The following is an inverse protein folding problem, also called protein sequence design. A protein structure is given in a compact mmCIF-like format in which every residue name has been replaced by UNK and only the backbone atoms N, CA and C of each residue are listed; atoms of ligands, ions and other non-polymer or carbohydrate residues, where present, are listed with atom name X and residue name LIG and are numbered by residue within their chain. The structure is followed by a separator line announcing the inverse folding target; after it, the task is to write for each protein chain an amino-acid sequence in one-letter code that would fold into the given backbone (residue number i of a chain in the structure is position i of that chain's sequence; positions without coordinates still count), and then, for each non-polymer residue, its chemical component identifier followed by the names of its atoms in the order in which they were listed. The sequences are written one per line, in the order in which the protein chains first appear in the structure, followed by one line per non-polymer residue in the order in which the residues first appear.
data_IF_904272080816
#
_entry.id   IF_904272080816
#
_cell.length_a   1.000
_cell.length_b   1.000
_cell.length_c   1.000
_cell.angle_alpha   90.00
_cell.angle_beta   90.00
_cell.angle_gamma   90.00
#
_symmetry.space_group_name_H-M   'P 1'
#
loop_
_entity.id
_entity.type
_entity.pdbx_description
1 polymer ?
#
# COMPACT_ATOMS: atom_id res chain seq x y z
N UNK A 1 -7.51 -12.93 10.82
CA UNK A 1 -8.12 -11.79 9.78
C UNK A 1 -7.40 -13.42 8.74
N UNK A 2 -8.01 -13.51 7.66
CA UNK A 2 -6.84 -14.25 6.47
C UNK A 2 -6.51 -12.69 5.55
N UNK A 3 -4.89 -13.34 4.96
CA UNK A 3 -4.19 -11.97 4.15
C UNK A 3 -3.70 -13.53 3.29
N UNK A 4 -3.08 -12.87 2.21
CA UNK A 4 -2.51 -13.55 1.11
C UNK A 4 -1.51 -12.58 0.75
N UNK A 5 -0.02 -13.65 0.28
CA UNK A 5 1.13 -12.81 -0.49
C UNK A 5 1.36 -13.50 -1.42
N UNK A 6 1.73 -12.93 -2.91
CA UNK A 6 2.38 -13.82 -3.54
C UNK A 6 4.22 -13.43 -3.43
N UNK A 7 5.37 -14.71 -3.54
CA UNK A 7 6.48 -14.35 -3.74
C UNK A 7 7.01 -15.63 -4.70
N UNK A 8 8.28 -14.84 -5.09
CA UNK A 8 9.26 -15.71 -6.33
C UNK A 8 9.80 -16.92 -5.17
N UNK A 9 9.68 -17.65 -5.75
CA UNK A 9 10.66 -19.05 -5.64
C UNK A 9 11.27 -18.92 -4.45
N UNK A 10 12.20 -18.01 -4.82
CA UNK A 10 13.93 -17.74 -4.19
C UNK A 10 13.47 -17.39 -2.62
N UNK A 11 12.74 -16.13 -3.00
CA UNK A 11 11.99 -16.10 -1.70
C UNK A 11 11.38 -16.65 -0.82
N UNK A 12 11.05 -17.67 -1.20
CA UNK A 12 9.84 -18.64 -0.61
C UNK A 12 11.13 -19.48 0.08
N UNK A 13 11.79 -20.00 -0.96
CA UNK A 13 12.80 -20.94 -0.41
C UNK A 13 13.69 -20.39 0.64
N UNK A 14 14.53 -19.09 0.91
CA UNK A 14 14.80 -18.42 1.54
C UNK A 14 13.74 -18.55 3.40
N UNK A 15 12.32 -18.04 2.88
CA UNK A 15 11.41 -17.96 4.44
C UNK A 15 11.27 -19.43 4.91
N UNK A 16 11.79 -20.69 3.66
CA UNK A 16 11.25 -21.85 4.53
C UNK A 16 12.32 -21.92 5.48
N UNK A 17 13.51 -21.72 5.20
CA UNK A 17 15.03 -21.78 6.26
C UNK A 17 15.01 -20.95 7.05
N UNK A 18 14.34 -19.81 7.06
CA UNK A 18 14.31 -19.24 8.29
C UNK A 18 13.29 -18.43 9.06
N UNK A 19 11.85 -18.95 8.40
CA UNK A 19 10.80 -18.92 9.08
C UNK A 19 9.79 -17.69 9.19
N UNK A 20 10.92 -16.56 8.80
CA UNK A 20 10.74 -14.99 8.80
C UNK A 20 11.23 -14.47 7.98
N UNK A 21 9.80 -14.32 6.70
CA UNK A 21 9.60 -13.48 5.50
C UNK A 21 9.67 -11.69 6.09
N UNK A 22 10.67 -11.37 5.06
CA UNK A 22 11.09 -9.07 5.53
C UNK A 22 10.98 -8.98 4.16
N UNK A 23 10.38 -7.85 4.03
CA UNK A 23 10.94 -6.46 2.88
C UNK A 23 12.60 -6.58 2.79
N UNK A 24 12.77 -7.05 1.73
CA UNK A 24 14.35 -6.56 1.71
C UNK A 24 14.81 -5.25 0.68
N UNK A 25 15.46 -3.90 1.99
CA UNK A 25 15.60 -2.86 0.94
C UNK A 25 16.40 -2.85 0.24
N UNK A 26 17.24 -3.81 -0.06
CA UNK A 26 17.68 -3.63 -1.75
C UNK A 26 17.14 -4.15 -2.93
N UNK A 27 15.76 -4.20 -2.79
CA UNK A 27 14.41 -4.32 -4.06
C UNK A 27 13.41 -2.98 -3.50
N UNK A 28 13.66 -1.77 -3.43
CA UNK A 28 12.74 -0.80 -3.47
C UNK A 28 13.53 0.17 -3.51
N UNK A 29 12.59 0.39 -5.08
CA UNK A 29 12.68 1.46 -5.91
C UNK A 29 13.45 2.41 -5.00
N UNK A 30 14.07 3.65 -5.64
CA UNK A 30 14.67 4.60 -4.95
C UNK A 30 13.69 5.87 -4.84
N UNK A 31 12.86 5.83 -5.80
CA UNK A 31 11.64 7.18 -5.96
C UNK A 31 10.31 6.80 -5.19
N UNK A 32 10.43 5.69 -4.87
CA UNK A 32 9.59 5.06 -3.72
C UNK A 32 9.96 5.42 -2.33
N UNK A 33 10.67 5.58 -2.17
CA UNK A 33 11.50 5.42 -0.38
C UNK A 33 11.07 6.62 0.29
N UNK A 34 10.43 7.65 -0.33
CA UNK A 34 9.67 8.90 0.90
C UNK A 34 7.72 8.36 0.94
N UNK A 35 7.74 7.60 0.06
CA UNK A 35 5.86 6.66 0.40
C UNK A 35 6.38 5.89 1.04
N UNK A 36 7.07 5.22 1.03
CA UNK A 36 7.60 3.27 1.92
C UNK A 36 8.10 4.16 3.24
N UNK A 37 9.00 5.31 3.61
CA UNK A 37 8.73 5.39 4.64
C UNK A 37 7.59 6.19 5.66
N UNK A 38 6.84 6.98 4.81
CA UNK A 38 5.51 7.57 5.63
C UNK A 38 4.41 6.17 5.57
N UNK A 39 4.07 5.54 4.72
CA UNK A 39 3.58 4.27 5.18
C UNK A 39 4.37 3.16 6.71
N UNK A 40 5.41 3.48 6.74
CA UNK A 40 6.26 2.60 7.78
C UNK A 40 6.00 3.50 9.29
N UNK A 41 5.70 5.24 8.70
CA UNK A 41 5.58 5.84 9.76
C UNK A 41 3.75 5.66 10.49
N UNK A 42 3.39 5.59 9.39
CA UNK A 42 1.77 5.06 9.97
C UNK A 42 1.59 3.75 10.55
N UNK A 43 1.94 2.71 10.30
CA UNK A 43 2.26 1.46 10.57
C UNK A 43 2.54 1.72 12.22
N UNK A 44 3.81 2.59 12.42
CA UNK A 44 4.23 2.97 13.55
C UNK A 44 3.46 3.20 14.39
N UNK A 45 2.29 4.45 14.17
CA UNK A 45 1.21 4.43 15.16
C UNK A 45 0.19 3.79 14.69
N UNK A 46 -0.01 2.88 13.97
CA UNK A 46 -1.44 2.59 14.16
C UNK A 46 -1.31 0.88 14.58
N UNK A 47 -0.37 0.01 14.70
CA UNK A 47 -0.28 -1.54 15.02
C UNK A 47 1.48 -1.35 15.54
N UNK A 48 1.92 -0.13 16.02
CA UNK A 48 3.30 -0.12 17.05
C UNK A 48 4.41 -0.59 16.61
N UNK A 49 5.33 -0.38 17.49
CA UNK A 49 6.71 -0.67 16.91
C UNK A 49 7.30 -1.97 16.92
N UNK A 50 8.35 -1.37 15.84
CA UNK A 50 9.12 -2.50 15.09
C UNK A 50 9.75 -3.83 16.29
N UNK A 51 9.52 -5.07 15.80
CA UNK A 51 9.80 -5.89 16.88
C UNK A 51 11.70 -6.26 16.54
N UNK A 52 12.06 -5.00 15.70
CA UNK A 52 13.76 -5.05 15.36
C UNK A 52 14.18 -3.80 14.55
N UNK A 53 14.96 -3.14 15.29
CA UNK A 53 15.22 -2.14 14.27
C UNK A 53 15.97 -2.31 12.48
N UNK A 54 16.12 -4.10 12.59
CA UNK A 54 16.32 -4.19 11.50
C UNK A 54 15.72 -4.45 10.20
N UNK A 55 14.23 -4.05 11.06
CA UNK A 55 13.59 -4.13 9.81
C UNK A 55 13.05 -2.59 9.82
N UNK A 56 12.75 -2.31 8.35
CA UNK A 56 12.95 -0.77 8.06
C UNK A 56 11.38 -0.84 7.00
N UNK A 57 10.90 -1.09 6.37
CA UNK A 57 9.93 -1.23 5.54
C UNK A 57 9.17 -2.41 5.37
N UNK A 58 7.90 -2.06 5.00
CA UNK A 58 6.69 -3.37 5.12
C UNK A 58 6.65 -4.35 3.92
N UNK A 59 6.42 -5.47 4.57
CA UNK A 59 5.95 -6.47 4.08
C UNK A 59 4.29 -6.28 3.18
N UNK A 60 3.94 -6.23 1.95
CA UNK A 60 2.47 -6.08 1.34
C UNK A 60 1.95 -7.61 1.23
N UNK A 61 0.87 -7.24 1.92
CA UNK A 61 -0.21 -8.79 1.69
C UNK A 61 -1.99 -7.97 1.36
N UNK A 62 -1.77 -9.05 0.85
CA UNK A 62 -3.68 -8.90 0.04
C UNK A 62 -4.92 -9.17 1.49
N UNK A 63 -5.36 -7.94 1.54
CA UNK A 63 -6.83 -8.86 2.54
C UNK A 63 -7.76 -8.64 1.39
N UNK A 64 -7.89 -7.57 0.53
CA UNK A 64 -9.27 -8.40 -0.39
C UNK A 64 -8.58 -8.28 -1.65
N UNK A 65 -8.21 -8.90 -2.78
CA UNK A 65 -7.60 -8.44 -4.21
C UNK A 65 -8.32 -7.50 -5.40
N UNK A 66 -9.65 -7.90 -5.28
CA UNK A 66 -10.78 -7.54 -6.04
C UNK A 66 -11.85 -7.41 -5.90
N UNK A 67 -12.48 -6.73 -4.92
CA UNK A 67 -13.72 -6.53 -4.41
C UNK A 67 -13.86 -7.43 -3.48
N UNK A 68 -15.06 -7.57 -2.57
CA UNK A 68 -15.66 -8.47 -1.88
C UNK A 68 -15.39 -9.77 -1.96
N UNK A 69 -16.06 -10.02 -3.00
CA UNK A 69 -16.51 -11.73 -3.88
C UNK A 69 -15.46 -11.98 -4.32
N UNK A 70 -14.28 -11.39 -4.62
CA UNK A 70 -12.72 -12.03 -5.11
C UNK A 70 -11.75 -11.12 -3.99
N UNK A 71 -11.70 -11.91 -2.72
CA UNK A 71 -9.96 -11.54 -1.63
C UNK A 71 -9.18 -12.17 -2.19
N UNK A 72 -9.32 -13.40 -2.75
CA UNK A 72 -7.79 -13.87 -2.62
C UNK A 72 -7.03 -13.81 -4.14
N UNK A 73 -6.32 -13.48 -4.17
CA UNK A 73 -5.10 -13.23 -5.61
C UNK A 73 -5.68 -14.44 -6.34
N UNK A 74 -6.35 -13.88 -8.23
CA UNK A 74 -6.26 -14.37 -9.29
C UNK A 74 -4.70 -14.71 -9.72
N UNK A 75 -3.83 -15.72 -9.25
CA UNK A 75 -2.56 -16.29 -10.14
C UNK A 75 -2.65 -16.18 -11.92
N UNK A 76 -3.80 -15.98 -12.16
CA UNK A 76 -3.96 -15.99 -13.82
C UNK A 76 -3.66 -14.19 -14.06
N UNK A 77 -3.92 -13.38 -13.26
CA UNK A 77 -3.75 -11.98 -13.40
C UNK A 77 -2.48 -11.71 -14.03
N UNK A 78 -1.91 -10.72 -14.82
CA UNK A 78 -0.53 -10.47 -15.28
C UNK A 78 0.01 -9.38 -14.47
N UNK A 79 0.71 -9.32 -13.97
CA UNK A 79 1.52 -7.90 -12.92
C UNK A 79 2.07 -8.82 -11.34
N UNK A 80 1.12 -9.41 -10.88
CA UNK A 80 1.71 -10.40 -10.06
C UNK A 80 3.11 -10.38 -9.62
N UNK A 81 4.19 -11.27 -10.68
CA UNK A 81 5.27 -11.41 -11.39
C UNK A 81 5.59 -11.37 -12.31
N UNK A 82 6.81 -11.68 -13.28
CA UNK A 82 7.03 -11.39 -14.92
C UNK A 82 6.75 -12.79 -15.13
N UNK A 83 6.32 -12.67 -16.03
CA UNK A 83 6.09 -13.28 -16.66
C UNK A 83 6.93 -14.70 -17.04
N UNK A 84 6.74 -16.28 -16.57
CA UNK A 84 7.13 -16.97 -16.60
C UNK A 84 8.19 -17.76 -15.51
N UNK A 85 7.59 -16.72 -14.32
CA UNK A 85 8.69 -17.05 -13.06
C UNK A 85 7.69 -17.79 -12.19
N UNK A 86 8.54 -18.58 -11.49
CA UNK A 86 7.88 -19.36 -10.53
C UNK A 86 7.79 -18.84 -9.52
N UNK A 87 6.35 -18.77 -8.97
CA UNK A 87 5.75 -18.23 -7.72
C UNK A 87 5.13 -19.10 -6.40
N UNK A 88 4.95 -18.85 -5.78
CA UNK A 88 4.14 -19.16 -4.32
C UNK A 88 2.63 -18.00 -4.04
N UNK A 89 1.96 -18.49 -4.18
CA UNK A 89 0.13 -17.93 -2.79
C UNK A 89 0.75 -18.45 -1.42
N UNK A 90 0.98 -17.26 -0.65
CA UNK A 90 1.07 -17.76 0.89
C UNK A 90 -0.44 -17.35 1.25
N UNK A 91 -1.34 -18.33 1.94
CA UNK A 91 -2.28 -17.46 2.92
C UNK A 91 -1.89 -17.82 3.93
N UNK A 92 -2.09 -16.48 4.88
CA UNK A 92 -2.15 -16.25 5.76
C UNK A 92 -3.32 -16.32 6.84
N UNK A 93 -3.11 -16.37 8.55
CA UNK A 93 -3.53 -16.41 9.69
C UNK A 93 -2.96 -15.32 10.01
N UNK A 94 -3.81 -14.06 10.15
CA UNK A 94 -3.21 -13.16 10.91
C UNK A 94 -3.75 -12.78 12.05
N UNK A 95 -3.66 -12.25 13.13
CA UNK A 95 -4.12 -11.11 14.13
C UNK A 95 -4.57 -9.78 13.79
N UNK A 96 -5.87 -9.40 13.57
CA UNK A 96 -6.02 -8.25 12.96
C UNK A 96 -5.09 -6.65 13.41
N UNK A 97 -4.64 -6.74 14.87
CA UNK A 97 -3.46 -5.67 15.31
C UNK A 97 -2.05 -5.77 14.59
N UNK A 98 -1.86 -7.20 13.97
CA UNK A 98 -0.47 -7.16 13.15
C UNK A 98 -0.46 -6.71 12.16
N UNK A 99 -1.42 -6.41 11.24
CA UNK A 99 -1.33 -5.77 10.44
C UNK A 99 -2.48 -3.99 9.80
N UNK A 100 -1.79 -3.27 9.29
CA UNK A 100 -2.36 -2.52 9.07
C UNK A 100 -2.98 -2.08 7.33
N UNK A 101 -4.31 -2.27 7.46
CA UNK A 101 -5.18 -2.54 6.30
C UNK A 101 -5.20 -1.04 5.58
N UNK A 102 -5.24 -0.80 4.22
CA UNK A 102 -5.28 0.21 3.37
C UNK A 102 -6.13 0.03 2.09
N UNK A 103 -6.87 1.10 1.59
CA UNK A 103 -7.47 1.36 0.09
C UNK A 103 -6.17 0.78 -0.55
N UNK A 104 -6.21 0.22 -1.79
CA UNK A 104 -5.05 -0.60 -2.77
C UNK A 104 -5.13 0.51 -4.25
N UNK A 105 -5.96 0.83 -4.01
CA UNK A 105 -6.42 2.07 -5.44
C UNK A 105 -5.37 3.33 -4.85
N UNK A 106 -6.36 3.87 -3.76
CA UNK A 106 -6.07 5.52 -3.60
C UNK A 106 -4.65 5.22 -2.87
N UNK A 107 -4.10 4.15 -2.62
CA UNK A 107 -2.46 3.98 -2.11
C UNK A 107 -1.41 4.72 -3.56
N UNK A 108 -1.89 4.52 -4.89
CA UNK A 108 -1.33 5.14 -5.66
C UNK A 108 -1.62 6.75 -6.23
N UNK A 109 -1.80 6.97 -5.10
CA UNK A 109 -2.61 8.50 -4.78
C UNK A 109 -1.00 9.18 -3.88
N UNK A 110 -0.94 8.20 -3.00
CA UNK A 110 0.03 8.74 -2.26
C UNK A 110 1.67 8.47 -2.90
N UNK A 111 1.68 7.60 -3.69
CA UNK A 111 2.59 7.38 -4.34
C UNK A 111 3.33 8.13 -5.57
N UNK A 112 2.12 9.33 -6.06
CA UNK A 112 2.21 10.28 -7.29
C UNK A 112 1.87 11.10 -6.60
N UNK A 113 2.02 11.41 -5.32
CA UNK A 113 1.53 12.86 -4.63
C UNK A 113 0.34 13.39 -5.51
N UNK A 114 -0.60 12.98 -4.96
CA UNK A 114 -2.07 13.17 -5.22
C UNK A 114 -2.88 13.44 -4.31
N UNK A 115 -3.65 14.64 -4.44
CA UNK A 115 -4.75 14.59 -3.50
C UNK A 115 -5.63 13.34 -3.56
N UNK A 116 -6.11 13.04 -2.13
CA UNK A 116 -7.20 12.25 -1.79
C UNK A 116 -8.34 13.23 -1.75
N UNK A 117 -9.49 13.00 -2.47
CA UNK A 117 -10.81 13.88 -2.05
C UNK A 117 -11.92 12.56 -2.20
N UNK A 118 -13.08 12.92 -1.38
CA UNK A 118 -14.69 12.04 -0.86
C UNK A 118 -15.38 12.58 -2.30
N UNK A 119 -14.95 13.58 -3.12
CA UNK A 119 -15.87 13.83 -4.28
C UNK A 119 -14.75 14.81 -5.38
N UNK A 120 -15.52 14.63 -6.71
CA UNK A 120 -14.82 15.47 -7.12
C UNK A 120 -14.31 17.38 -7.42
N UNK A 121 -15.68 17.41 -6.54
CA UNK A 121 -15.54 18.96 -6.64
C UNK A 121 -14.30 19.29 -5.56
N UNK A 122 -14.14 18.34 -4.19
CA UNK A 122 -12.92 18.97 -3.46
C UNK A 122 -11.73 18.49 -4.31
N UNK A 123 -11.46 17.97 -5.48
CA UNK A 123 -10.30 17.54 -5.65
C UNK A 123 -9.99 18.69 -6.20
N UNK A 124 -10.85 18.86 -7.55
CA UNK A 124 -11.09 20.43 -8.05
C UNK A 124 -10.70 21.59 -7.77
N UNK A 125 -11.53 21.66 -6.39
CA UNK A 125 -11.22 23.10 -5.57
C UNK A 125 -9.68 23.13 -5.25
N UNK A 126 -9.21 22.06 -4.79
CA UNK A 126 -7.78 21.59 -4.02
C UNK A 126 -6.77 22.17 -5.69
N UNK A 127 -7.43 21.39 -6.29
CA UNK A 127 -6.11 21.89 -7.45
C UNK A 127 -5.69 23.29 -8.52
N UNK A 128 -7.50 23.47 -8.25
CA UNK A 128 -7.98 25.16 -8.80
C UNK A 128 -7.24 26.12 -8.14
N UNK A 129 -7.09 25.88 -6.99
CA UNK A 129 -6.79 26.83 -5.63
C UNK A 129 -5.30 26.98 -6.12
N UNK A 130 -4.59 25.94 -5.78
CA UNK A 130 -3.05 25.76 -6.14
C UNK A 130 -3.00 26.24 -7.43
N UNK A 131 -3.25 26.28 -8.14
CA UNK A 131 -3.13 26.85 -9.81
C UNK A 131 -3.22 28.27 -9.91
N UNK A 132 -4.25 28.91 -8.72
CA UNK A 132 -4.22 30.56 -8.92
C UNK A 132 -2.83 30.93 -8.08
N UNK A 133 -1.98 30.07 -6.99
CA UNK A 133 -1.07 30.62 -6.79
C UNK A 133 0.32 30.43 -7.57
N UNK A 134 0.38 29.79 -9.13
CA UNK A 134 1.15 29.46 -9.47
C UNK A 134 1.63 28.24 -9.54
N UNK A 135 1.47 27.42 -8.63
CA UNK A 135 2.03 26.36 -8.54
C UNK A 135 0.98 25.24 -9.20
N UNK A 136 1.83 23.96 -9.56
CA UNK A 136 0.99 22.98 -10.17
C UNK A 136 1.45 21.20 -9.25
N UNK A 137 0.62 20.32 -9.55
CA UNK A 137 0.73 19.16 -8.71
C UNK A 137 2.44 18.31 -9.01
N UNK A 138 3.25 19.02 -10.03
CA UNK A 138 4.55 18.46 -10.19
C UNK A 138 5.68 19.39 -8.90
N UNK A 139 4.80 20.49 -8.71
CA UNK A 139 5.51 21.42 -7.42
C UNK A 139 5.17 20.84 -5.60
N UNK A 140 4.67 19.90 -5.92
CA UNK A 140 3.90 19.26 -4.46
C UNK A 140 4.82 18.46 -4.46
N UNK A 141 5.50 17.83 -5.39
CA UNK A 141 6.98 16.38 -5.25
C UNK A 141 8.17 17.25 -5.48
N UNK A 142 8.11 18.54 -5.67
CA UNK A 142 9.61 19.15 -5.06
C UNK A 142 10.46 19.46 -4.03
N UNK A 143 11.26 19.07 -3.94
CA UNK A 143 12.20 19.24 -2.36
C UNK A 143 13.06 20.69 -2.35
N UNK A 144 13.30 21.11 -3.55
CA UNK A 144 13.51 22.69 -3.94
C UNK A 144 13.54 23.88 -4.17
N UNK A 145 11.79 23.84 -4.22
CA UNK A 145 10.63 25.17 -3.90
C UNK A 145 10.12 24.72 -2.76
N UNK A 146 10.87 25.79 -2.08
CA UNK A 146 10.06 26.48 -0.49
C UNK A 146 9.41 27.66 -0.60
N UNK A 147 8.30 27.46 0.25
CA UNK A 147 7.48 28.72 -0.23
C UNK A 147 6.07 28.40 1.00
N UNK A 148 5.68 29.01 1.73
CA UNK A 148 4.57 28.79 2.98
C UNK A 148 3.70 28.51 2.29
N UNK A 149 3.10 29.02 0.57
CA UNK A 149 2.11 28.49 0.51
C UNK A 149 2.37 26.99 -0.08
N UNK A 150 2.81 26.58 -0.34
CA UNK A 150 3.64 25.34 -0.90
C UNK A 150 3.81 24.40 0.00
N UNK A 151 3.98 24.69 1.19
CA UNK A 151 4.43 23.98 2.37
C UNK A 151 2.85 23.61 2.69
N UNK A 152 2.00 24.71 2.81
CA UNK A 152 0.62 24.60 3.35
C UNK A 152 0.07 23.19 2.71
N UNK A 153 -0.21 23.73 1.44
CA UNK A 153 -0.64 22.30 0.21
C UNK A 153 0.10 21.23 0.47
N UNK A 154 1.50 21.19 0.63
CA UNK A 154 2.03 19.83 1.12
C UNK A 154 1.78 19.12 2.22
N UNK A 155 1.22 19.63 3.48
CA UNK A 155 0.28 19.47 4.54
C UNK A 155 -1.04 19.04 4.47
N UNK A 156 -1.87 19.58 3.84
CA UNK A 156 -3.09 19.15 3.14
C UNK A 156 -3.26 18.29 2.64
N UNK A 157 -1.76 17.51 1.60
CA UNK A 157 -2.01 16.79 0.89
C UNK A 157 -1.60 15.73 1.94
N UNK A 158 -0.47 15.62 3.05
CA UNK A 158 -0.35 14.48 2.99
C UNK A 158 -1.58 14.20 4.67
N UNK A 159 -2.18 15.12 4.41
CA UNK A 159 -3.31 14.71 5.48
C UNK A 159 -4.27 14.00 4.81
N UNK A 160 -4.70 14.58 3.41
CA UNK A 160 -5.33 13.62 2.42
C UNK A 160 -4.98 12.26 2.34
N UNK A 161 -4.15 11.72 2.66
CA UNK A 161 -3.61 10.56 2.31
C UNK A 161 -3.56 9.36 3.62
N UNK A 162 -4.44 10.00 4.93
CA UNK A 162 -4.91 9.33 5.89
C UNK A 162 -6.10 8.65 5.29
N UNK A 163 -6.63 9.41 4.44
CA UNK A 163 -7.63 8.65 3.75
C UNK A 163 -8.04 6.91 3.19
N UNK A 164 -6.83 7.16 3.28
CA UNK A 164 -6.44 5.24 2.37
C UNK A 164 -7.10 4.91 3.58
N UNK A 165 -6.88 4.94 4.95
CA UNK A 165 -7.21 4.14 5.95
C UNK A 165 -8.79 4.21 6.48
N UNK A 166 -9.21 4.66 6.15
CA UNK A 166 -10.58 5.05 5.91
C UNK A 166 -11.55 3.95 5.27
N UNK A 167 -11.36 2.81 5.38
CA UNK A 167 -12.04 1.82 4.76
C UNK A 167 -13.69 1.62 5.06
N UNK A 168 -14.32 2.40 5.84
CA UNK A 168 -15.74 2.47 6.00
C UNK A 168 -16.26 3.46 5.77
N UNK A 169 -15.67 4.64 4.93
CA UNK A 169 -16.20 5.83 4.69
C UNK A 169 -16.98 6.18 2.98
N UNK A 170 -18.09 6.55 3.61
CA UNK A 170 -19.52 6.49 2.90
C UNK A 170 -19.43 7.92 1.74
N UNK A 171 -17.39 8.12 1.39
CA UNK A 171 -17.58 9.43 0.07
C UNK A 171 -18.20 8.54 -1.21
N UNK A 172 -18.30 9.45 -2.35
CA UNK A 172 -19.31 9.72 -2.99
C UNK A 172 -18.73 8.14 -4.24
N UNK A 173 -19.89 7.37 -4.36
CA UNK A 173 -19.07 5.91 -5.38
C UNK A 173 -19.08 6.14 -6.73
N UNK A 174 -19.62 7.73 -7.22
CA UNK A 174 -19.11 8.09 -8.75
C UNK A 174 -17.49 8.91 -8.98
N UNK A 175 -17.18 8.68 -7.76
CA UNK A 175 -15.73 9.33 -7.78
C UNK A 175 -15.08 8.37 -7.35
N UNK A 176 -14.92 7.76 -6.21
CA UNK A 176 -14.11 6.53 -5.52
C UNK A 176 -14.09 4.86 -5.73
N UNK A 177 -15.59 4.68 -6.73
CA UNK A 177 -16.15 3.88 -6.77
C UNK A 177 -17.27 2.81 -5.55
N UNK A 178 -17.70 1.69 -5.71
CA UNK A 178 -17.76 0.97 -4.70
C UNK A 178 -17.24 0.48 -3.92
N UNK A 179 -17.59 0.43 -2.47
CA UNK A 179 -17.02 -0.06 -1.49
C UNK A 179 -16.79 -1.32 -1.85
N UNK A 180 -17.82 -2.26 -2.17
CA UNK A 180 -18.12 -4.01 -2.58
C UNK A 180 -16.88 -4.01 -3.57
N UNK A 181 -16.12 -3.27 -4.81
CA UNK A 181 -15.51 -3.33 -5.51
C UNK A 181 -13.89 -3.16 -5.37
N UNK A 182 -13.83 -2.23 -3.94
CA UNK A 182 -12.51 -1.96 -4.01
C UNK A 182 -11.20 -3.03 -3.27
N UNK A 183 -10.26 -2.72 -3.86
CA UNK A 183 -8.86 -3.62 -3.47
C UNK A 183 -8.32 -3.40 -1.94
N UNK A 184 -8.41 -3.91 -1.18
CA UNK A 184 -7.89 -3.32 0.26
C UNK A 184 -6.47 -4.43 0.38
N UNK A 185 -5.38 -3.69 0.70
CA UNK A 185 -4.33 -4.31 0.89
C UNK A 185 -3.77 -3.94 2.25
N UNK A 186 -2.64 -4.71 2.59
CA UNK A 186 -2.37 -4.71 4.38
C UNK A 186 -0.71 -4.49 4.07
N UNK A 187 -0.23 -4.21 5.27
CA UNK A 187 0.75 -4.27 5.30
C UNK A 187 1.41 -4.89 7.00
N UNK A 188 2.50 -5.62 6.67
CA UNK A 188 2.72 -6.30 7.91
C UNK A 188 4.37 -5.73 8.19
N UNK A 189 5.23 -6.07 9.57
CA UNK A 189 6.33 -6.04 9.64
C UNK A 189 7.03 -6.70 9.42
N UNK A 190 6.37 -8.28 9.16
CA UNK A 190 7.26 -9.60 8.60
C UNK A 190 6.08 -10.58 9.00
N UNK A 191 6.24 -11.70 8.18
CA UNK A 191 5.57 -12.69 7.84
C UNK A 191 6.73 -14.16 8.61
N UNK A 192 5.60 -14.43 9.80
CA UNK A 192 5.85 -15.87 10.01
C UNK A 192 5.47 -17.02 10.01
N UNK A 193 6.37 -18.14 10.09
CA UNK A 193 6.16 -19.32 9.32
C UNK A 193 4.81 -19.51 10.31
N UNK A 194 4.46 -19.50 11.31
CA UNK A 194 3.75 -20.17 11.80
C UNK A 194 1.53 -19.78 11.15
N UNK A 195 2.20 -18.60 11.15
CA UNK A 195 0.94 -17.33 10.61
C UNK A 195 0.23 -18.41 8.86
N UNK A 196 1.48 -18.74 8.31
CA UNK A 196 1.21 -20.01 6.93
C UNK A 196 0.40 -20.93 7.04
N UNK A 197 -1.09 -20.49 6.14
CA UNK A 197 -2.10 -21.81 6.25
C UNK A 197 -1.68 -22.51 5.15
N UNK A 198 -1.82 -22.01 4.01
CA UNK A 198 -1.26 -23.09 2.86
C UNK A 198 -0.43 -22.44 1.90
N UNK A 199 0.06 -23.10 1.13
CA UNK A 199 1.29 -22.60 -0.33
C UNK A 199 1.05 -22.75 -1.26
N UNK A 200 0.56 -22.38 -2.30
CA UNK A 200 0.51 -22.57 -3.87
C UNK A 200 1.39 -21.90 -4.89
N UNK A 201 1.88 -23.02 -5.18
CA UNK A 201 3.35 -23.23 -6.22
C UNK A 201 2.10 -22.74 -7.76
N UNK A 202 2.78 -22.19 -8.33
CA UNK A 202 2.29 -21.17 -9.84
C UNK A 202 3.76 -20.84 -10.56
N UNK A 203 3.10 -21.07 -11.99
CA UNK A 203 4.05 -20.20 -13.07
C UNK A 203 3.56 -19.03 -13.57
N UNK A 204 3.70 -17.66 -13.31
CA UNK A 204 3.05 -16.26 -13.65
C UNK A 204 3.03 -16.28 -15.43
N UNK A 205 1.58 -16.37 -15.78
CA UNK A 205 1.63 -16.03 -17.08
C UNK A 205 1.83 -14.83 -18.18
#
# INVERSE_FOLDING_TARGET
MKLWTIQNEGAYEKFKDTRILRANDRFICEDMIFHYNWIADQMKKRIGLLISEKIKYPIWVWYQWNGIKHKKPDLRFSGHLEKGTKGVLLELEVEPQNALLSDFQDFNNVLNYGYISDSEEEYDSFYNELERYGYSHYNLQSADKKSDILDEYKLRLYESWEKIFDLESEGDERWSGKKEDQSIQATMWEVRWEQVVSVKHFIAK
#
